data_IF_529672452394
#
_entry.id   IF_529672452394
#
_cell.length_a   1.000
_cell.length_b   1.000
_cell.length_c   1.000
_cell.angle_alpha   90.00
_cell.angle_beta   90.00
_cell.angle_gamma   90.00
#
_symmetry.space_group_name_H-M   'P 1'
#
loop_
_entity.id
_entity.type
_entity.pdbx_description
1 polymer ?
#
# COMPACT_ATOMS: atom_id res chain seq x y z
N UNK A 1 5.33 7.29 -15.09
CA UNK A 1 5.42 8.81 -14.67
C UNK A 1 3.84 9.53 -13.87
N UNK A 2 4.54 10.40 -13.02
CA UNK A 2 3.58 11.27 -12.14
C UNK A 2 2.05 11.30 -13.09
N UNK A 3 2.82 12.00 -14.19
CA UNK A 3 1.60 12.47 -15.46
C UNK A 3 0.67 10.55 -15.71
N UNK A 4 0.95 9.83 -15.78
CA UNK A 4 0.13 8.57 -16.40
C UNK A 4 -0.47 8.14 -15.06
N UNK A 5 -0.49 8.40 -13.94
CA UNK A 5 -1.24 7.50 -12.76
C UNK A 5 -2.39 7.34 -13.16
N UNK A 6 -3.29 8.35 -13.61
CA UNK A 6 -4.51 8.10 -14.29
C UNK A 6 -4.90 6.97 -15.48
N UNK A 7 -3.79 6.58 -15.61
CA UNK A 7 -3.90 5.43 -16.99
C UNK A 7 -3.85 4.30 -15.68
N UNK A 8 -3.47 3.85 -14.77
CA UNK A 8 -3.38 2.96 -13.94
C UNK A 8 -4.99 2.17 -13.44
N UNK A 9 -5.56 1.20 -14.04
CA UNK A 9 -6.82 0.65 -14.04
C UNK A 9 -6.65 -0.59 -12.70
N UNK A 10 -8.09 -0.38 -12.01
CA UNK A 10 -8.18 -1.69 -11.27
C UNK A 10 -7.28 -2.87 -11.82
N UNK A 11 -6.95 -3.67 -11.02
CA UNK A 11 -5.91 -4.94 -11.82
C UNK A 11 -4.81 -4.90 -12.37
N UNK A 12 -4.30 -3.47 -12.51
CA UNK A 12 -2.86 -3.40 -13.20
C UNK A 12 -1.92 -3.75 -12.16
N UNK A 13 -0.87 -3.99 -12.32
CA UNK A 13 0.43 -3.98 -12.20
C UNK A 13 0.88 -2.98 -12.65
N UNK A 14 1.33 -1.96 -11.66
CA UNK A 14 2.12 -0.74 -12.02
C UNK A 14 3.79 -1.05 -11.49
N UNK A 15 4.39 -0.31 -12.60
CA UNK A 15 5.87 -0.42 -13.11
C UNK A 15 6.34 0.86 -12.98
N UNK A 16 7.26 0.93 -12.65
CA UNK A 16 7.91 2.49 -12.45
C UNK A 16 9.73 2.20 -11.96
N UNK A 17 10.30 3.24 -12.14
CA UNK A 17 12.04 3.24 -11.77
C UNK A 17 11.47 3.53 -10.19
N UNK A 18 10.73 4.64 -10.18
CA UNK A 18 10.76 4.59 -8.46
C UNK A 18 9.12 5.48 -8.21
N UNK A 19 8.93 5.51 -6.79
CA UNK A 19 7.67 5.87 -6.15
C UNK A 19 7.90 7.09 -5.53
N UNK A 20 6.75 8.12 -5.04
CA UNK A 20 6.85 9.21 -4.67
C UNK A 20 5.68 9.67 -4.14
N UNK A 21 4.79 9.88 -3.01
CA UNK A 21 3.81 10.16 -2.54
C UNK A 21 2.82 10.71 -3.29
N UNK A 22 3.21 10.90 -4.58
CA UNK A 22 2.22 11.07 -5.57
C UNK A 22 1.61 10.33 -6.22
N UNK A 23 2.18 9.18 -6.62
CA UNK A 23 1.66 7.77 -6.87
C UNK A 23 0.70 7.11 -6.13
N UNK A 24 0.62 7.41 -4.95
CA UNK A 24 -0.41 6.70 -4.03
C UNK A 24 -1.59 6.73 -4.35
N UNK A 25 -1.94 7.61 -5.63
CA UNK A 25 -3.77 7.53 -5.78
C UNK A 25 -3.89 6.38 -7.34
N UNK A 26 -2.97 5.97 -7.67
CA UNK A 26 -2.17 5.15 -8.43
C UNK A 26 -1.81 3.42 -7.89
N UNK A 27 -1.44 3.62 -6.96
CA UNK A 27 -1.18 2.50 -6.04
C UNK A 27 -2.06 2.23 -5.77
N UNK A 28 -3.07 2.41 -5.27
CA UNK A 28 -4.48 2.02 -4.81
C UNK A 28 -5.05 1.27 -5.28
N UNK A 29 -5.02 1.75 -6.51
CA UNK A 29 -5.95 1.42 -7.81
C UNK A 29 -4.86 -0.01 -8.27
N UNK A 30 -3.93 -0.19 -8.08
CA UNK A 30 -2.65 -1.69 -9.05
C UNK A 30 -3.00 -2.74 -8.17
N UNK A 31 -3.07 -3.99 -8.67
CA UNK A 31 -3.28 -4.99 -8.22
C UNK A 31 -1.67 -5.76 -7.16
N UNK A 32 -0.78 -4.77 -7.87
CA UNK A 32 0.74 -5.40 -7.49
C UNK A 32 1.56 -3.77 -8.28
N UNK A 33 2.92 -3.90 -7.51
CA UNK A 33 3.83 -2.96 -7.63
C UNK A 33 5.49 -3.67 -8.08
N UNK A 34 5.81 -3.10 -9.14
CA UNK A 34 7.08 -3.67 -9.58
C UNK A 34 8.18 -2.22 -9.47
N UNK A 35 9.48 -1.71 -8.88
CA UNK A 35 9.55 -0.73 -8.87
C UNK A 35 11.23 -1.12 -9.51
N UNK A 36 12.14 -0.76 -10.04
CA UNK A 36 13.12 -0.95 -11.00
C UNK A 36 14.21 -0.71 -9.95
N UNK A 37 13.99 0.25 -8.81
CA UNK A 37 14.96 1.32 -7.95
C UNK A 37 14.58 1.05 -6.71
N UNK A 38 15.28 0.77 -5.38
CA UNK A 38 14.91 0.45 -3.88
C UNK A 38 15.09 -0.48 -3.13
N UNK A 39 15.12 -0.26 -1.96
CA UNK A 39 15.06 -1.66 -1.21
C UNK A 39 13.74 -2.01 -0.06
N UNK A 40 14.11 -2.96 0.79
CA UNK A 40 13.40 -3.28 1.55
C UNK A 40 12.43 -1.89 2.42
N UNK A 41 12.87 -1.08 2.51
CA UNK A 41 12.56 0.26 3.48
C UNK A 41 12.39 1.34 2.40
N UNK A 42 12.26 1.09 1.28
CA UNK A 42 11.71 2.23 0.18
C UNK A 42 10.14 2.30 0.37
N UNK A 43 9.97 3.74 -0.05
CA UNK A 43 8.69 4.31 -0.11
C UNK A 43 7.68 3.16 -0.74
N UNK A 44 8.32 2.53 -2.10
CA UNK A 44 7.60 1.89 -2.41
C UNK A 44 7.20 0.31 -1.68
N UNK A 45 7.83 -0.31 -0.90
CA UNK A 45 8.02 -0.81 -0.26
C UNK A 45 7.11 -1.15 1.09
N UNK A 46 7.44 -0.27 1.50
CA UNK A 46 6.52 0.50 2.86
C UNK A 46 4.98 0.68 2.44
N UNK A 47 4.63 0.95 1.55
CA UNK A 47 3.70 1.63 1.48
C UNK A 47 2.47 0.66 0.51
N UNK A 48 3.14 -0.42 -0.13
CA UNK A 48 2.21 -1.64 -0.56
C UNK A 48 2.54 -2.08 0.93
N UNK A 49 3.00 -2.47 1.69
CA UNK A 49 2.95 -3.42 2.61
C UNK A 49 1.46 -2.64 3.57
N UNK A 50 1.27 -1.66 3.22
CA UNK A 50 0.23 -0.56 4.54
C UNK A 50 -0.66 -0.75 3.43
N UNK A 51 -0.80 -0.67 2.10
CA UNK A 51 -2.22 -0.82 1.47
C UNK A 51 -1.98 -2.74 0.94
N UNK A 52 -1.60 -3.22 1.60
CA UNK A 52 -1.54 -5.06 1.55
C UNK A 52 -1.33 -5.59 -0.08
N UNK A 53 -0.76 -4.20 -0.66
CA UNK A 53 -0.72 -5.02 -2.27
C UNK A 53 0.86 -5.51 -2.37
N UNK A 54 0.78 -7.03 -3.01
CA UNK A 54 2.15 -7.60 -3.52
C UNK A 54 2.79 -6.34 -4.09
N UNK A 55 4.13 -6.63 -3.58
CA UNK A 55 5.56 -5.38 -3.96
C UNK A 55 6.74 -6.39 -4.31
N UNK A 56 7.20 -5.97 -5.49
CA UNK A 56 8.83 -6.54 -5.58
C UNK A 56 9.44 -4.82 -5.95
N UNK A 57 10.51 -4.77 -5.57
CA UNK A 57 11.41 -3.82 -5.91
C UNK A 57 12.95 -4.32 -5.92
N UNK A 58 13.70 -3.44 -6.61
CA UNK A 58 15.00 -3.59 -7.23
C UNK A 58 14.94 -4.67 -8.39
N UNK A 59 14.16 -4.42 -9.47
CA UNK A 59 14.23 -5.23 -10.29
C UNK A 59 14.32 -4.45 -12.00
N UNK A 60 16.10 -5.01 -12.19
CA UNK A 60 16.73 -3.98 -13.02
C UNK A 60 15.79 -4.01 -14.42
N UNK A 61 15.83 -3.07 -15.13
CA UNK A 61 15.42 -2.68 -16.27
C UNK A 61 13.65 -3.16 -16.52
N UNK A 62 12.92 -3.41 -15.48
CA UNK A 62 11.64 -3.57 -15.13
C UNK A 62 10.95 -3.09 -16.09
N UNK A 63 10.98 -1.43 -16.31
CA UNK A 63 10.25 -0.38 -17.26
C UNK A 63 10.16 -0.58 -18.82
N UNK A 64 11.75 -1.20 -18.93
CA UNK A 64 11.78 -1.77 -20.61
C UNK A 64 11.20 -2.82 -20.50
N UNK A 65 11.43 -4.23 -19.54
CA UNK A 65 10.91 -5.62 -19.74
C UNK A 65 9.17 -5.78 -20.09
N UNK A 66 9.27 -5.32 -19.21
CA UNK A 66 7.28 -5.14 -18.22
C UNK A 66 6.46 -4.40 -19.46
N UNK A 67 6.01 -4.45 -20.81
CA UNK A 67 5.49 -3.68 -21.66
C UNK A 67 4.25 -3.92 -21.07
N UNK A 68 3.35 -2.28 -21.14
CA UNK A 68 2.05 -2.25 -21.14
C UNK A 68 1.00 -2.69 -21.60
N UNK A 69 0.29 -3.43 -21.10
CA UNK A 69 -0.72 -4.75 -21.27
C UNK A 69 -0.35 -5.87 -21.75
N UNK A 70 0.97 -6.68 -20.86
CA UNK A 70 1.15 -7.83 -20.97
C UNK A 70 0.69 -8.35 -19.56
N UNK A 71 0.15 -9.34 -19.75
CA UNK A 71 -0.23 -9.92 -18.43
C UNK A 71 0.81 -10.42 -17.34
N UNK A 72 0.96 -10.44 -16.27
CA UNK A 72 1.86 -10.66 -15.62
C UNK A 72 1.38 -10.96 -13.85
N UNK A 73 2.09 -11.89 -13.47
CA UNK A 73 1.54 -12.44 -11.90
C UNK A 73 2.84 -11.90 -11.17
N UNK A 74 2.54 -10.79 -10.03
CA UNK A 74 3.60 -10.55 -9.55
C UNK A 74 3.67 -11.59 -7.70
N UNK A 75 4.76 -12.24 -7.03
CA UNK A 75 4.73 -12.51 -5.80
C UNK A 75 5.67 -12.08 -4.93
N UNK A 76 4.88 -11.32 -4.58
CA UNK A 76 5.60 -10.44 -3.04
C UNK A 76 6.14 -10.85 -1.94
N UNK A 77 5.99 -12.08 -1.90
CA UNK A 77 6.89 -13.28 -0.78
C UNK A 77 8.07 -13.41 -1.29
N UNK A 78 8.08 -14.48 -2.44
CA UNK A 78 9.46 -14.80 -3.28
C UNK A 78 10.65 -13.91 -3.66
N UNK A 79 9.07 -13.23 -4.07
CA UNK A 79 10.19 -11.51 -4.38
C UNK A 79 10.73 -12.34 -6.33
N UNK A 80 9.05 -12.84 -6.79
CA UNK A 80 9.16 -13.18 -8.16
C UNK A 80 8.10 -12.84 -9.04
N UNK A 81 8.83 -12.12 -10.39
CA UNK A 81 7.32 -11.76 -11.26
C UNK A 81 7.87 -13.17 -12.58
N UNK A 82 6.27 -13.16 -12.39
CA UNK A 82 5.69 -14.39 -13.56
C UNK A 82 5.26 -13.98 -14.85
N UNK A 83 5.74 -14.87 -16.04
CA UNK A 83 4.65 -13.75 -17.21
C UNK A 83 3.41 -14.49 -17.43
N UNK A 84 2.69 -13.69 -17.67
CA UNK A 84 0.94 -14.77 -17.33
C UNK A 84 0.38 -14.85 -16.14
N UNK A 85 -0.73 -15.65 -16.09
CA UNK A 85 -1.43 -15.79 -14.83
C UNK A 85 -0.72 -17.23 -14.24
N UNK A 86 -0.26 -16.97 -12.98
CA UNK A 86 0.25 -17.73 -12.29
C UNK A 86 -0.54 -18.31 -10.96
N UNK A 87 -1.42 -19.19 -11.97
CA UNK A 87 -2.60 -19.73 -11.09
C UNK A 87 -2.38 -20.95 -9.89
N UNK A 88 -1.00 -21.73 -10.15
CA UNK A 88 -0.71 -22.42 -9.11
C UNK A 88 -0.63 -22.01 -7.70
N UNK A 89 0.25 -20.27 -8.05
CA UNK A 89 1.13 -19.90 -7.17
C UNK A 89 -0.06 -19.09 -6.68
N UNK A 90 -1.12 -18.02 -7.23
CA UNK A 90 -2.33 -18.10 -6.94
C UNK A 90 -2.98 -18.92 -5.72
N UNK A 91 -3.21 -19.52 -5.95
CA UNK A 91 -3.77 -20.69 -5.38
C UNK A 91 -3.16 -21.19 -3.97
N UNK A 92 -1.73 -21.37 -3.95
CA UNK A 92 -1.08 -21.69 -3.12
C UNK A 92 -1.22 -20.39 -1.46
N UNK A 93 -0.98 -18.78 -2.24
CA UNK A 93 -1.33 -17.74 -1.48
C UNK A 93 -2.84 -17.87 -0.81
N UNK A 94 -3.62 -18.05 -1.33
CA UNK A 94 -5.60 -18.14 -0.95
C UNK A 94 -5.51 -19.05 0.19
N UNK A 95 -4.72 -20.53 -0.29
CA UNK A 95 -4.89 -21.53 1.02
C UNK A 95 -4.00 -20.86 2.09
N UNK A 96 -2.83 -20.43 1.90
CA UNK A 96 -1.63 -20.10 2.65
C UNK A 96 -2.99 -18.78 3.70
N UNK A 97 -3.45 -17.88 3.20
CA UNK A 97 -4.13 -16.79 3.61
C UNK A 97 -4.89 -17.26 4.83
N UNK A 98 -6.22 -18.22 4.28
CA UNK A 98 -7.10 -19.18 4.73
C UNK A 98 -6.62 -19.54 6.04
N UNK A 99 -5.31 -20.19 6.09
CA UNK A 99 -4.73 -21.23 7.36
C UNK A 99 -4.25 -20.42 8.48
N UNK A 100 -3.94 -18.88 7.81
CA UNK A 100 -3.86 -17.85 9.03
C UNK A 100 -5.29 -17.07 9.60
N UNK A 101 -5.78 -16.81 8.46
CA UNK A 101 -7.24 -16.93 8.96
C UNK A 101 -7.92 -17.37 9.78
N UNK A 102 -8.04 -19.08 9.65
CA UNK A 102 -8.44 -19.80 11.01
C UNK A 102 -7.28 -20.28 12.14
N UNK A 103 -6.61 -18.96 12.32
CA UNK A 103 -5.45 -19.29 13.33
C UNK A 103 -6.24 -19.12 14.59
N UNK A 104 -6.37 -19.95 15.54
CA UNK A 104 -6.64 -19.58 16.92
C UNK A 104 -5.68 -18.83 17.56
N UNK A 105 -6.32 -17.69 18.41
CA UNK A 105 -5.68 -16.70 19.12
C UNK A 105 -5.03 -17.20 19.57
N UNK A 106 -3.71 -16.38 19.28
CA UNK A 106 -2.44 -16.79 20.12
C UNK A 106 -2.16 -15.49 21.10
N UNK A 107 -2.29 -16.39 22.79
CA UNK A 107 -2.10 -15.35 23.44
C UNK A 107 -0.53 -15.06 23.73
N UNK A 108 0.46 -13.93 23.66
CA UNK A 108 1.63 -13.74 23.33
C UNK A 108 1.85 -13.13 25.50
N UNK A 109 3.17 -13.35 25.48
CA UNK A 109 4.07 -12.74 26.32
C UNK A 109 4.00 -11.02 26.04
N UNK A 110 4.03 -10.56 24.98
CA UNK A 110 4.36 -9.28 24.42
C UNK A 110 3.25 -8.50 24.10
N UNK A 111 2.73 -7.33 23.58
CA UNK A 111 1.56 -6.91 23.09
C UNK A 111 2.14 -6.90 21.32
N UNK A 112 1.15 -7.27 20.60
CA UNK A 112 1.45 -7.17 19.08
C UNK A 112 0.44 -5.61 18.42
N UNK A 113 1.07 -4.90 18.43
CA UNK A 113 0.34 -3.66 17.47
C UNK A 113 0.35 -3.48 16.21
N UNK A 114 -0.05 -3.17 15.21
CA UNK A 114 -0.12 -3.06 14.08
C UNK A 114 0.30 -1.61 13.91
N UNK A 115 0.77 -1.17 12.30
CA UNK A 115 1.10 0.06 12.08
C UNK A 115 -0.43 0.45 10.89
N UNK A 116 -1.49 1.49 11.06
CA UNK A 116 -2.35 1.89 10.47
C UNK A 116 -1.91 2.76 9.66
N UNK A 117 -2.19 3.09 8.19
CA UNK A 117 -2.14 3.78 7.35
C UNK A 117 -3.29 5.27 6.85
N UNK A 118 -4.32 3.83 6.61
CA UNK A 118 -5.72 4.42 6.69
C UNK A 118 -6.44 3.50 7.66
N UNK A 119 -7.41 5.08 8.28
CA UNK A 119 -8.18 5.15 9.22
C UNK A 119 -10.11 4.39 8.87
N UNK A 120 -9.64 4.05 7.80
CA UNK A 120 -10.68 2.95 7.01
C UNK A 120 -10.96 1.92 7.35
N UNK A 121 -9.54 1.25 7.30
CA UNK A 121 -9.11 -0.11 7.58
C UNK A 121 -9.41 -0.75 9.26
N UNK A 122 -9.18 0.74 10.20
CA UNK A 122 -9.37 0.11 11.44
C UNK A 122 -10.26 -0.78 11.52
N UNK A 123 -11.25 -1.12 10.94
CA UNK A 123 -12.23 -2.80 11.63
C UNK A 123 -11.60 -3.56 11.28
N UNK A 124 -11.38 -3.67 9.71
CA UNK A 124 -10.36 -4.97 9.16
C UNK A 124 -9.69 -5.19 10.26
N UNK A 125 -8.70 -4.67 10.76
CA UNK A 125 -7.60 -4.61 11.38
C UNK A 125 -8.09 -5.12 12.89
N UNK A 126 -8.84 -4.29 13.53
CA UNK A 126 -9.63 -4.85 15.03
C UNK A 126 -9.86 -6.03 14.65
N UNK A 127 -10.47 -6.90 13.58
CA UNK A 127 -10.58 -8.28 13.44
C UNK A 127 -9.48 -9.43 13.19
N UNK A 128 -8.48 -8.45 13.30
CA UNK A 128 -7.21 -9.65 13.41
C UNK A 128 -6.90 -9.93 14.62
N UNK A 129 -5.81 -11.16 15.61
CA UNK A 129 -5.62 -11.60 16.42
C UNK A 129 -4.44 -10.44 17.09
N UNK A 130 -4.58 -9.15 16.90
CA UNK A 130 -3.61 -8.05 17.45
C UNK A 130 -4.26 -7.40 18.53
N UNK A 131 -3.39 -6.53 19.44
CA UNK A 131 -3.44 -6.04 20.86
C UNK A 131 -4.40 -4.41 20.44
N UNK A 132 -4.14 -4.14 19.20
CA UNK A 132 -4.53 -2.82 18.77
C UNK A 132 -3.55 -2.10 17.77
N UNK A 133 -3.60 -0.77 18.31
CA UNK A 133 -2.96 0.22 16.51
C UNK A 133 -1.57 0.81 17.73
N UNK A 134 -0.73 0.38 17.04
CA UNK A 134 0.13 0.96 17.77
C UNK A 134 1.18 2.41 17.46
N UNK A 135 0.93 2.98 16.05
CA UNK A 135 1.56 4.01 14.85
C UNK A 135 0.46 4.01 13.97
N UNK A 136 -0.27 5.34 13.91
CA UNK A 136 -0.97 6.07 12.88
C UNK A 136 -0.30 6.96 12.58
N UNK A 137 -0.06 6.45 10.83
CA UNK A 137 0.05 6.93 9.94
C UNK A 137 -0.89 8.09 9.58
N UNK A 138 -0.15 9.27 9.29
CA UNK A 138 -1.19 11.04 9.20
C UNK A 138 -1.07 11.14 7.56
N UNK A 139 -0.19 10.17 6.29
CA UNK A 139 0.48 11.05 5.26
C UNK A 139 -0.70 10.64 4.59
N UNK A 140 -1.93 9.62 4.64
CA UNK A 140 -2.59 9.71 3.96
C UNK A 140 -4.02 10.26 4.13
N UNK A 141 -4.54 10.85 5.36
CA UNK A 141 -5.09 11.48 5.30
C UNK A 141 -4.51 13.13 4.90
N UNK A 142 -3.33 13.64 4.91
CA UNK A 142 -3.22 14.66 4.90
C UNK A 142 -3.27 14.72 2.92
N UNK A 143 -2.52 13.69 2.49
CA UNK A 143 -2.89 13.77 1.01
C UNK A 143 -4.34 13.81 0.26
N UNK A 144 -5.64 13.39 1.28
CA UNK A 144 -6.68 13.47 0.78
C UNK A 144 -7.22 14.91 1.23
N UNK A 145 -6.61 15.71 1.65
CA UNK A 145 -7.05 17.31 2.28
C UNK A 145 -6.44 18.04 0.58
N UNK A 146 -5.72 16.93 -0.11
CA UNK A 146 -5.82 17.87 -1.45
C UNK A 146 -4.94 18.91 -1.45
N UNK A 147 -4.49 19.84 -0.40
CA UNK A 147 -3.67 21.34 -0.22
C UNK A 147 -3.04 20.84 0.55
N UNK A 148 -1.62 21.50 0.32
CA UNK A 148 -0.63 21.51 1.44
C UNK A 148 -0.94 22.35 2.62
N UNK A 149 -0.27 22.29 3.76
CA UNK A 149 -0.51 22.55 4.65
C UNK A 149 -0.33 24.38 5.10
N UNK A 150 0.97 24.64 4.35
CA UNK A 150 1.94 25.72 4.24
C UNK A 150 0.52 27.04 3.47
N UNK A 151 0.07 26.36 2.65
CA UNK A 151 -1.00 27.27 1.57
C UNK A 151 -1.81 27.47 3.37
N UNK A 152 -2.57 26.08 3.11
CA UNK A 152 -4.10 27.15 4.56
C UNK A 152 -3.41 28.05 5.51
N UNK A 153 -1.92 27.84 6.25
CA UNK A 153 -1.54 28.63 7.06
C UNK A 153 -1.21 29.98 6.12
N UNK A 154 -1.08 30.12 4.87
CA UNK A 154 -0.78 30.98 4.31
C UNK A 154 -2.16 32.27 3.78
N UNK A 155 -3.19 31.43 4.02
CA UNK A 155 -4.61 32.35 3.84
C UNK A 155 -5.35 32.20 5.16
N UNK A 156 -4.57 31.85 6.59
CA UNK A 156 -5.35 32.06 7.46
C UNK A 156 -6.26 30.77 8.14
N UNK A 157 -6.33 30.13 7.22
CA UNK A 157 -7.02 29.01 7.44
C UNK A 157 -6.46 27.79 8.03
N UNK A 158 -5.91 27.79 9.23
CA UNK A 158 -5.04 26.79 9.63
C UNK A 158 -6.20 26.25 10.57
N UNK A 159 -7.06 26.64 11.24
CA UNK A 159 -8.19 26.07 12.20
C UNK A 159 -8.58 24.62 11.07
N UNK A 160 -9.35 25.28 10.40
CA UNK A 160 -9.93 24.43 8.86
C UNK A 160 -8.88 23.14 8.93
N UNK A 161 -8.15 23.63 8.66
CA UNK A 161 -6.62 22.33 8.07
C UNK A 161 -6.99 21.16 9.57
N UNK A 162 -6.63 21.44 10.81
CA UNK A 162 -6.90 20.89 11.89
C UNK A 162 -8.26 20.01 12.06
N UNK A 163 -9.11 20.87 11.79
CA UNK A 163 -10.68 19.69 11.38
C UNK A 163 -10.57 18.99 10.89
N UNK A 164 -10.31 19.18 9.06
CA UNK A 164 -10.22 18.11 8.65
C UNK A 164 -9.50 16.96 8.68
N UNK A 165 -7.73 16.96 9.77
CA UNK A 165 -7.08 16.00 10.08
C UNK A 165 -7.99 15.34 11.01
N UNK A 166 -8.64 16.47 12.13
CA UNK A 166 -9.38 15.56 12.90
C UNK A 166 -10.67 14.27 12.49
N UNK A 167 -11.34 15.23 11.85
CA UNK A 167 -11.97 14.52 11.19
C UNK A 167 -11.87 12.87 10.53
N UNK A 168 -10.54 13.20 9.61
CA UNK A 168 -9.80 11.67 9.28
C UNK A 168 -9.20 10.97 10.22
N UNK A 169 -9.41 11.33 11.42
CA UNK A 169 -9.21 10.47 12.42
C UNK A 169 -10.28 9.22 12.91
N UNK A 170 -11.49 10.52 13.46
CA UNK A 170 -12.83 9.96 13.71
C UNK A 170 -13.85 8.97 12.79
N UNK A 171 -13.52 9.08 11.96
CA UNK A 171 -14.47 7.73 11.06
C UNK A 171 -13.44 6.85 10.84
#
# INVERSE_FOLDING_TARGET
SPSEIDTVQPGDVMVAEMTTPDFVPAMKRASALVTERGGRTCHAAIVSRELGIPCVVGVANAVEMLESGRLISVDGYDGVIFDGRADQRLAYHEARQAKYANAAAVKTATRLYVNLAEPELADVVAARNVDGIGLLRAEFIVAQIGKHPRAYLEEGKGHEYTERMAAGIRE
#
